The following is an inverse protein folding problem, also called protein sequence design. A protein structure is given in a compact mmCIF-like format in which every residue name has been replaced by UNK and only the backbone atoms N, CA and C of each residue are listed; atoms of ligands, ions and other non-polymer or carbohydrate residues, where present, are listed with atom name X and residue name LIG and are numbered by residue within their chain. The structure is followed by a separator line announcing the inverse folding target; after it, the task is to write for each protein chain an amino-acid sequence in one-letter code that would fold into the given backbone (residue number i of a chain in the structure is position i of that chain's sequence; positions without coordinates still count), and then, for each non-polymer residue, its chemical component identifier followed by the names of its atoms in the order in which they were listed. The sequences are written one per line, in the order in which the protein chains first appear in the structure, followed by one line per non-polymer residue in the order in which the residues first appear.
data_IF_584452578792
#
_entry.id   IF_584452578792
#
_cell.length_a   1.000
_cell.length_b   1.000
_cell.length_c   1.000
_cell.angle_alpha   90.00
_cell.angle_beta   90.00
_cell.angle_gamma   90.00
#
_symmetry.space_group_name_H-M   'P 1'
#
loop_
_entity.id
_entity.type
_entity.pdbx_description
1 polymer ?
#
# COMPACT_ATOMS: atom_id res chain seq x y z
N UNK A 1 -13.92 1.67 -1.01
CA UNK A 1 -12.65 2.31 -0.46
C UNK A 1 -11.63 2.58 -1.34
N UNK A 2 -10.99 4.39 -1.22
CA UNK A 2 -9.83 4.75 -1.85
C UNK A 2 -8.90 3.91 -1.00
N UNK A 3 -7.41 3.86 -2.03
CA UNK A 3 -6.49 3.59 -1.29
C UNK A 3 -5.68 4.60 -0.40
N UNK A 4 -5.09 4.46 0.85
CA UNK A 4 -4.65 5.66 1.92
C UNK A 4 -3.49 6.35 0.44
N UNK A 5 -2.63 7.51 1.18
CA UNK A 5 -2.08 8.43 0.59
C UNK A 5 -1.06 7.47 0.53
N UNK A 6 0.35 8.09 -0.77
CA UNK A 6 1.45 7.32 -0.81
C UNK A 6 2.38 7.84 0.16
N UNK A 7 3.83 6.42 0.22
CA UNK A 7 4.20 6.91 1.74
C UNK A 7 4.70 8.47 1.46
N UNK A 8 5.51 9.10 0.21
CA UNK A 8 5.74 10.11 -0.21
C UNK A 8 5.08 11.27 0.64
N UNK A 9 3.38 11.20 0.90
CA UNK A 9 2.48 12.43 1.57
C UNK A 9 2.78 12.75 3.42
N UNK A 10 3.97 11.89 3.73
CA UNK A 10 4.04 11.15 4.97
C UNK A 10 4.95 11.99 5.34
N UNK A 11 5.30 12.31 6.41
CA UNK A 11 6.37 12.54 7.19
C UNK A 11 7.25 11.61 6.93
N UNK A 12 8.68 12.10 6.47
CA UNK A 12 10.06 10.21 6.36
C UNK A 12 10.12 10.92 7.84
N UNK A 13 10.63 9.26 8.10
CA UNK A 13 11.78 8.96 9.58
C UNK A 13 12.80 10.07 9.76
N UNK A 14 12.71 10.65 10.83
CA UNK A 14 13.85 11.22 11.27
C UNK A 14 15.21 10.51 11.06
N UNK A 15 16.08 11.34 9.99
CA UNK A 15 17.31 11.03 8.96
C UNK A 15 18.82 11.10 10.46
N UNK A 16 19.81 10.57 10.08
CA UNK A 16 20.72 10.92 10.54
C UNK A 16 21.22 12.30 10.99
N UNK A 17 21.05 12.98 9.70
CA UNK A 17 21.22 14.84 10.15
C UNK A 17 20.09 15.51 11.01
N UNK A 18 18.99 15.01 10.75
CA UNK A 18 17.89 16.33 11.36
C UNK A 18 18.15 15.29 12.84
N UNK A 19 18.73 14.16 13.43
CA UNK A 19 18.55 13.38 14.60
C UNK A 19 19.77 14.56 15.50
N UNK A 20 20.45 15.09 15.06
CA UNK A 20 21.54 15.62 15.87
C UNK A 20 20.80 16.98 15.90
N UNK A 21 20.01 17.34 14.81
CA UNK A 21 19.26 18.72 15.56
C UNK A 21 18.25 18.55 16.72
N UNK A 22 17.91 17.54 16.84
CA UNK A 22 16.56 17.21 17.74
C UNK A 22 16.95 18.02 19.39
N UNK A 23 16.14 18.32 20.10
CA UNK A 23 16.34 18.72 21.41
C UNK A 23 16.84 17.49 22.20
N UNK A 24 17.80 17.96 23.05
CA UNK A 24 18.18 16.56 23.73
C UNK A 24 17.65 15.66 24.35
N UNK A 25 16.20 15.81 25.02
CA UNK A 25 15.49 14.91 25.31
C UNK A 25 15.02 13.96 24.38
N UNK A 26 15.15 14.50 23.39
CA UNK A 26 14.57 13.82 22.06
C UNK A 26 15.37 12.72 21.32
N UNK A 27 14.38 11.72 20.49
CA UNK A 27 15.58 10.97 19.74
C UNK A 27 14.49 9.70 18.86
N UNK A 28 14.95 9.88 17.95
CA UNK A 28 13.81 9.55 16.72
C UNK A 28 13.44 8.13 17.40
N UNK A 29 12.46 7.46 16.72
CA UNK A 29 11.66 6.98 17.09
C UNK A 29 11.27 5.46 16.11
N UNK A 30 12.34 4.22 16.53
CA UNK A 30 12.39 3.51 15.65
C UNK A 30 11.34 2.95 14.95
N UNK A 31 10.43 2.93 16.16
CA UNK A 31 9.16 2.23 15.45
C UNK A 31 8.25 2.77 14.26
N UNK A 32 8.42 3.96 14.10
CA UNK A 32 8.04 5.18 13.12
C UNK A 32 8.69 4.52 12.04
N UNK A 33 10.14 4.06 11.45
CA UNK A 33 10.68 3.95 10.83
C UNK A 33 10.77 2.83 10.05
N UNK A 34 10.25 1.85 11.16
CA UNK A 34 9.61 0.27 10.68
C UNK A 34 8.38 0.22 9.89
N UNK A 35 7.51 1.30 10.76
CA UNK A 35 5.97 0.89 9.78
C UNK A 35 6.06 2.07 9.05
N UNK A 36 6.97 3.06 8.54
CA UNK A 36 7.23 3.43 7.50
C UNK A 36 7.65 2.96 6.32
N UNK A 37 8.99 2.10 7.12
CA UNK A 37 9.15 1.09 5.98
C UNK A 37 8.42 -0.02 5.74
N UNK A 38 7.68 -0.18 6.83
CA UNK A 38 6.88 -1.79 5.97
C UNK A 38 5.54 -0.78 5.05
N UNK A 39 5.10 0.18 5.36
CA UNK A 39 4.23 0.78 4.54
C UNK A 39 4.76 1.06 3.37
N UNK A 40 5.78 1.46 2.92
CA UNK A 40 6.32 1.91 1.34
C UNK A 40 6.37 0.26 1.23
N UNK A 41 6.64 -0.56 1.67
CA UNK A 41 7.25 -1.89 1.04
C UNK A 41 5.67 -2.46 0.58
N UNK A 42 4.61 -2.52 1.30
CA UNK A 42 3.19 -2.62 1.05
C UNK A 42 2.56 -2.12 -0.14
N UNK A 43 3.10 -0.73 0.00
CA UNK A 43 2.34 0.05 -1.03
C UNK A 43 2.88 -0.40 -2.41
N UNK A 44 4.35 -0.51 -2.96
CA UNK A 44 4.76 -1.00 -3.94
C UNK A 44 4.32 -2.10 -3.98
N UNK A 45 4.35 -3.08 -3.51
CA UNK A 45 3.63 -4.52 -3.91
C UNK A 45 2.64 -4.44 -3.94
N UNK A 46 1.39 -3.81 -3.55
CA UNK A 46 0.48 -3.81 -4.11
C UNK A 46 0.16 -2.45 -4.85
N UNK A 47 0.76 -1.88 -5.20
CA UNK A 47 0.46 -1.78 -6.71
C UNK A 47 1.21 -2.53 -8.14
N UNK A 48 2.07 -3.11 -8.10
CA UNK A 48 2.27 -4.10 -8.69
C UNK A 48 1.73 -5.49 -8.92
N UNK A 49 1.30 -6.10 -7.42
CA UNK A 49 -0.32 -6.94 -7.64
C UNK A 49 -1.60 -6.42 -8.30
N UNK A 50 -1.83 -5.07 -8.60
CA UNK A 50 -3.07 -4.19 -9.16
C UNK A 50 -2.77 -4.45 -10.50
N UNK A 51 -1.30 -4.00 -10.89
CA UNK A 51 -0.85 -3.95 -12.47
C UNK A 51 -0.78 -5.25 -13.14
N UNK A 52 -0.60 -6.63 -12.02
CA UNK A 52 -0.77 -7.97 -12.31
C UNK A 52 -1.76 -8.73 -12.34
N UNK A 53 -3.10 -8.16 -12.26
CA UNK A 53 -4.13 -8.33 -11.68
C UNK A 53 -5.02 -7.93 -13.33
N UNK A 54 -4.63 -6.45 -13.62
CA UNK A 54 -5.40 -5.82 -14.75
C UNK A 54 -4.84 -6.39 -15.88
N UNK A 55 -3.77 -7.11 -16.00
CA UNK A 55 -3.37 -7.74 -17.65
C UNK A 55 -4.61 -8.72 -18.20
N UNK A 56 -4.47 -9.66 -17.12
CA UNK A 56 -5.64 -10.70 -17.72
C UNK A 56 -6.88 -10.37 -18.19
N UNK A 57 -7.36 -9.41 -17.28
CA UNK A 57 -8.77 -8.98 -17.86
C UNK A 57 -8.72 -8.31 -18.98
N UNK A 58 -7.90 -7.49 -19.55
CA UNK A 58 -7.79 -6.23 -20.46
C UNK A 58 -7.66 -7.31 -21.83
N UNK A 59 -6.95 -8.56 -21.69
CA UNK A 59 -6.63 -9.61 -22.28
C UNK A 59 -7.70 -10.70 -22.36
N UNK A 60 -8.61 -10.86 -21.93
CA UNK A 60 -9.90 -11.42 -21.97
C UNK A 60 -10.81 -10.74 -22.45
N UNK A 61 -11.15 -9.03 -21.77
CA UNK A 61 -12.23 -8.33 -22.68
C UNK A 61 -11.40 -8.01 -24.07
N UNK A 62 -10.31 -8.09 -24.53
CA UNK A 62 -10.07 -8.07 -26.03
C UNK A 62 -10.24 -8.77 -26.65
N UNK A 63 -10.39 -10.35 -26.12
CA UNK A 63 -10.40 -11.59 -26.80
C UNK A 63 -11.86 -12.77 -26.92
N UNK A 64 -12.72 -11.83 -25.78
CA UNK A 64 -14.11 -12.22 -25.44
C UNK A 64 -15.21 -12.56 -27.02
N UNK A 65 -15.22 -11.84 -28.01
CA UNK A 65 -15.64 -12.11 -29.08
C UNK A 65 -15.98 -13.54 -29.49
N UNK A 66 -14.86 -13.76 -29.55
CA UNK A 66 -14.62 -15.34 -29.98
C UNK A 66 -14.06 -16.75 -29.31
N UNK A 67 -14.16 -16.52 -27.84
CA UNK A 67 -13.86 -17.27 -27.22
C UNK A 67 -15.08 -17.94 -26.30
N UNK A 68 -16.30 -17.10 -27.07
CA UNK A 68 -17.39 -18.10 -26.60
C UNK A 68 -18.07 -17.45 -24.40
N UNK A 69 -18.80 -18.31 -24.36
CA UNK A 69 -19.84 -17.88 -23.46
C UNK A 69 -19.22 -18.28 -21.94
N UNK A 70 -18.09 -19.77 -21.93
CA UNK A 70 -17.41 -19.62 -20.90
C UNK A 70 -16.23 -19.15 -20.43
N UNK A 71 -15.54 -18.59 -21.59
CA UNK A 71 -14.67 -17.37 -21.54
C UNK A 71 -14.86 -15.98 -20.86
N UNK A 72 -15.98 -15.64 -21.46
CA UNK A 72 -16.99 -14.32 -20.74
C UNK A 72 -17.17 -14.58 -19.35
N UNK A 73 -18.07 -16.04 -18.35
CA UNK A 73 -18.19 -15.94 -17.08
C UNK A 73 -17.28 -16.05 -16.47
N UNK A 74 -15.90 -16.68 -17.51
CA UNK A 74 -14.84 -16.73 -16.47
C UNK A 74 -14.11 -15.50 -16.56
N UNK A 75 -14.05 -14.71 -17.23
CA UNK A 75 -13.84 -13.25 -17.34
C UNK A 75 -14.34 -12.39 -16.41
N UNK A 76 -15.67 -12.94 -16.07
CA UNK A 76 -16.28 -11.86 -15.20
C UNK A 76 -16.39 -12.26 -13.82
N UNK A 77 -15.94 -13.72 -13.12
CA UNK A 77 -15.24 -14.08 -12.11
C UNK A 77 -14.18 -13.47 -11.89
N UNK A 78 -13.18 -13.48 -12.46
CA UNK A 78 -12.04 -12.97 -12.67
C UNK A 78 -11.67 -10.93 -12.29
N UNK A 79 -13.02 -10.72 -13.03
CA UNK A 79 -12.99 -9.39 -12.65
C UNK A 79 -13.53 -8.99 -11.62
N UNK A 80 -14.38 -9.71 -10.54
CA UNK A 80 -14.82 -9.90 -9.36
C UNK A 80 -14.05 -10.04 -8.48
N UNK A 81 -13.08 -11.04 -8.24
CA UNK A 81 -12.00 -11.50 -7.72
C UNK A 81 -11.27 -10.64 -7.72
N UNK A 82 -10.52 -9.74 -9.23
CA UNK A 82 -10.00 -8.73 -8.99
C UNK A 82 -10.65 -7.79 -7.61
N UNK A 83 -11.84 -6.86 -8.15
CA UNK A 83 -12.49 -6.31 -7.19
C UNK A 83 -11.50 -6.34 -5.82
N UNK A 84 -12.41 -8.01 -5.50
CA UNK A 84 -12.13 -7.90 -3.77
C UNK A 84 -10.69 -8.17 -3.69
N UNK A 85 -9.87 -8.56 -4.12
CA UNK A 85 -8.39 -8.49 -3.98
C UNK A 85 -8.06 -6.62 -3.62
N UNK A 86 -8.52 -6.32 -4.64
CA UNK A 86 -7.86 -4.55 -4.62
C UNK A 86 -8.57 -4.10 -3.53
N UNK A 87 -9.85 -4.57 -3.03
CA UNK A 87 -10.75 -3.82 -1.69
C UNK A 87 -9.47 -4.37 -0.27
N UNK A 88 -9.31 -6.02 -0.67
CA UNK A 88 -8.36 -6.72 0.62
C UNK A 88 -7.22 -5.44 1.04
N UNK A 89 -6.62 -5.57 -0.28
CA UNK A 89 -4.94 -4.64 -0.62
C UNK A 89 -5.62 -3.05 -0.03
N UNK A 90 -6.44 -2.40 -0.45
CA UNK A 90 -6.50 -1.57 -0.19
C UNK A 90 -6.95 -1.48 1.72
N UNK A 91 -7.71 -2.17 2.16
CA UNK A 91 -7.53 -2.42 3.91
C UNK A 91 -6.26 -2.78 4.49
N UNK A 92 -5.60 -3.09 3.93
CA UNK A 92 -4.40 -3.75 4.53
C UNK A 92 -3.61 -2.25 4.88
N UNK A 93 -3.83 -1.31 3.66
CA UNK A 93 -2.88 -0.09 3.27
C UNK A 93 -3.17 0.84 4.36
N UNK A 94 -4.55 0.95 4.67
CA UNK A 94 -5.30 1.57 5.52
C UNK A 94 -4.42 1.41 7.15
N UNK A 95 -5.04 -0.09 7.44
CA UNK A 95 -4.66 -0.57 8.58
C UNK A 95 -2.67 -0.17 9.01
N UNK A 96 -2.22 -0.22 8.02
CA UNK A 96 -0.90 0.32 8.42
C UNK A 96 -0.97 1.63 8.90
N UNK A 97 -1.15 2.73 7.62
CA UNK A 97 -1.50 4.53 7.63
C UNK A 97 -2.08 4.28 8.89
N UNK A 98 -3.20 4.02 9.06
CA UNK A 98 -3.69 4.67 10.46
C UNK A 98 -2.79 4.57 11.68
N UNK A 99 -1.87 3.01 11.48
CA UNK A 99 -0.75 2.99 13.12
C UNK A 99 0.05 4.14 12.38
N UNK A 100 0.64 3.89 11.24
CA UNK A 100 1.58 5.07 10.99
C UNK A 100 1.10 6.45 11.70
N UNK A 101 0.66 6.79 10.96
CA UNK A 101 -0.54 8.19 11.30
C UNK A 101 -0.13 8.45 12.52
N UNK A 102 -0.79 7.27 14.14
CA UNK A 102 -0.57 7.57 14.93
C UNK A 102 0.79 7.84 15.71
N UNK A 103 1.81 7.02 15.36
CA UNK A 103 3.00 7.11 15.68
C UNK A 103 4.14 8.12 15.81
N UNK A 104 4.49 8.42 16.86
CA UNK A 104 5.41 9.59 16.65
C UNK A 104 6.32 9.20 16.21
N UNK A 105 7.14 10.20 15.22
CA UNK A 105 8.08 10.21 14.53
C UNK A 105 9.52 10.62 15.57
N UNK A 106 9.16 10.78 17.00
CA UNK A 106 10.13 11.07 17.90
C UNK A 106 9.84 10.34 19.57
N UNK A 107 10.73 9.88 20.00
CA UNK A 107 10.01 9.63 21.71
C UNK A 107 11.21 10.68 22.51
N UNK A 108 10.74 10.60 23.70
CA UNK A 108 11.64 10.76 25.02
C UNK A 108 12.24 9.82 24.92
N UNK A 109 13.64 10.43 25.29
CA UNK A 109 14.79 10.31 26.03
C UNK A 109 14.35 9.60 27.31
N UNK A 110 15.16 8.17 27.64
CA UNK A 110 15.06 8.11 29.64
C UNK A 110 16.51 8.34 30.00
#
# INVERSE_FOLDING_TARGET
MAAPPPPGSLPPPIDAVTAVRLPPTERPNPDYGRLYQAYADAYGSIDRLRQALDAPVRTLGATDAWLGPEARQWGGQLDTNRGALKKAADRILWDIYDVLSATQRTVTRV
#
